data_IF_131847131481
#
_entry.id   IF_131847131481
#
_cell.length_a   1.000
_cell.length_b   1.000
_cell.length_c   1.000
_cell.angle_alpha   90.00
_cell.angle_beta   90.00
_cell.angle_gamma   90.00
#
_symmetry.space_group_name_H-M   'P 1'
#
loop_
_entity.id
_entity.type
_entity.pdbx_description
1 polymer ?
#
# COMPACT_ATOMS: atom_id res chain seq x y z
N UNK A 1 47.29 27.40 19.85
CA UNK A 1 46.56 26.61 20.69
C UNK A 1 45.50 25.83 20.43
N UNK A 2 45.43 24.67 20.64
CA UNK A 2 44.30 23.33 20.03
C UNK A 2 43.58 23.75 20.86
N UNK A 3 41.92 23.89 20.17
CA UNK A 3 40.84 24.07 21.12
C UNK A 3 40.77 22.59 22.11
N UNK A 4 39.82 23.34 23.01
CA UNK A 4 39.70 22.18 23.79
C UNK A 4 38.68 21.14 23.14
N UNK A 5 37.82 21.44 22.24
CA UNK A 5 37.50 20.66 21.39
C UNK A 5 37.84 19.69 20.49
N UNK A 6 38.61 20.00 19.79
CA UNK A 6 39.52 19.52 18.97
C UNK A 6 40.52 18.16 19.77
N UNK A 7 41.19 18.94 20.72
CA UNK A 7 41.87 17.80 21.60
C UNK A 7 40.86 16.71 22.01
N UNK A 8 39.75 16.88 22.52
CA UNK A 8 38.67 15.50 22.72
C UNK A 8 38.18 14.93 21.86
N UNK A 9 38.02 15.79 20.15
CA UNK A 9 37.96 14.68 19.09
C UNK A 9 39.00 13.52 19.02
N UNK A 10 40.17 14.45 18.85
CA UNK A 10 41.73 13.58 18.29
C UNK A 10 42.05 12.07 19.58
N UNK A 11 41.48 12.49 20.97
CA UNK A 11 41.57 11.49 22.54
C UNK A 11 40.53 10.35 22.02
N UNK A 12 39.30 10.78 21.38
CA UNK A 12 37.79 9.98 21.19
C UNK A 12 38.53 8.99 19.93
N UNK A 13 39.04 9.40 18.90
CA UNK A 13 39.32 9.02 17.97
C UNK A 13 40.54 8.83 17.44
N UNK A 14 41.38 8.34 18.31
CA UNK A 14 43.04 8.28 18.01
C UNK A 14 43.08 6.68 18.36
N UNK A 15 43.78 5.55 17.66
CA UNK A 15 43.67 4.30 17.31
C UNK A 15 42.43 3.86 17.13
N UNK A 16 41.06 4.32 16.55
CA UNK A 16 40.10 3.63 16.47
C UNK A 16 40.23 3.45 15.15
N UNK A 17 40.03 2.22 14.11
CA UNK A 17 39.68 1.96 12.95
C UNK A 17 38.46 2.37 12.28
N UNK A 18 38.47 3.06 10.93
CA UNK A 18 37.49 4.31 10.41
C UNK A 18 36.56 3.07 10.12
N UNK A 19 35.51 2.85 11.06
CA UNK A 19 34.29 1.90 11.35
C UNK A 19 33.46 2.16 10.24
N UNK A 20 33.53 1.87 8.75
CA UNK A 20 32.63 1.83 7.58
C UNK A 20 31.49 1.59 8.08
N UNK A 21 30.51 2.93 7.68
CA UNK A 21 29.25 2.69 8.38
C UNK A 21 28.06 1.85 7.02
N UNK A 22 27.94 0.83 7.44
CA UNK A 22 27.29 0.18 6.54
C UNK A 22 25.84 0.70 6.61
N UNK A 23 25.34 0.94 5.12
CA UNK A 23 24.37 1.60 4.49
C UNK A 23 23.17 0.86 4.57
N UNK A 24 22.32 0.73 5.76
CA UNK A 24 21.07 0.32 5.98
C UNK A 24 19.89 0.86 4.86
N UNK A 25 19.17 0.18 4.13
CA UNK A 25 17.87 -0.21 3.39
C UNK A 25 16.98 0.54 3.76
N UNK A 26 16.27 1.48 3.53
CA UNK A 26 15.27 2.47 4.14
C UNK A 26 14.47 1.02 4.14
N UNK A 27 13.19 1.05 4.95
CA UNK A 27 11.91 0.09 4.96
C UNK A 27 11.20 1.04 3.82
N UNK A 28 10.46 0.14 2.91
CA UNK A 28 9.52 0.75 2.13
C UNK A 28 8.28 0.91 3.41
N UNK A 29 7.58 0.29 4.16
CA UNK A 29 6.54 0.47 4.68
C UNK A 29 7.36 0.99 6.67
N UNK A 30 6.62 1.26 7.37
CA UNK A 30 6.50 1.52 8.75
C UNK A 30 6.19 0.02 9.05
N UNK A 31 6.82 -0.49 10.65
CA UNK A 31 6.36 -1.25 11.23
C UNK A 31 4.79 -1.72 11.42
N UNK A 32 3.86 -0.82 11.60
CA UNK A 32 2.65 -0.41 11.99
C UNK A 32 1.93 -0.69 10.62
N UNK A 33 2.74 -0.03 9.33
CA UNK A 33 1.41 -0.39 8.26
C UNK A 33 2.21 -1.92 7.76
N UNK A 34 3.21 -2.42 8.17
CA UNK A 34 3.76 -3.65 7.61
C UNK A 34 2.49 -4.56 8.22
N UNK A 35 2.18 -4.35 9.45
CA UNK A 35 1.47 -5.58 10.13
C UNK A 35 -0.39 -5.25 9.54
N UNK A 36 -0.60 -4.27 9.48
CA UNK A 36 -2.19 -4.39 8.64
C UNK A 36 -1.58 -4.77 7.32
N UNK A 37 -0.88 -4.62 6.38
CA UNK A 37 -0.74 -5.07 5.20
C UNK A 37 -0.77 -6.62 5.11
N UNK A 38 0.03 -6.81 5.93
CA UNK A 38 0.21 -8.88 6.35
C UNK A 38 -1.30 -8.97 6.87
N UNK A 39 -2.19 -8.37 7.87
CA UNK A 39 -3.46 -8.91 7.87
C UNK A 39 -4.35 -8.82 6.87
N UNK A 40 -4.47 -7.60 6.15
CA UNK A 40 -4.96 -7.76 4.77
C UNK A 40 -4.86 -8.32 3.24
N UNK A 41 -3.86 -8.78 3.68
CA UNK A 41 -3.68 -10.00 2.71
C UNK A 41 -3.94 -11.36 3.09
N UNK A 42 -4.01 -11.90 4.27
CA UNK A 42 -4.62 -12.55 4.65
C UNK A 42 -6.22 -12.66 5.11
N UNK A 43 -6.53 -11.72 4.53
CA UNK A 43 -7.90 -11.98 4.50
C UNK A 43 -8.39 -11.95 3.29
N UNK A 44 -7.61 -10.81 2.23
CA UNK A 44 -8.54 -10.76 0.88
C UNK A 44 -7.73 -11.88 -0.05
N UNK A 45 -6.61 -12.24 0.53
CA UNK A 45 -5.94 -13.53 -1.08
C UNK A 45 -7.02 -14.66 -1.42
N UNK A 46 -7.85 -14.78 -0.01
CA UNK A 46 -8.96 -16.37 -0.75
C UNK A 46 -10.05 -15.60 -1.75
N UNK A 47 -10.58 -13.88 -1.26
CA UNK A 47 -11.75 -13.39 -1.44
C UNK A 47 -11.49 -13.34 -3.18
N UNK A 48 -9.89 -12.95 -3.78
CA UNK A 48 -9.77 -12.61 -4.83
C UNK A 48 -8.99 -13.98 -5.91
N UNK A 49 -8.57 -14.68 -4.97
CA UNK A 49 -7.75 -15.74 -5.67
C UNK A 49 -8.24 -17.18 -6.45
N UNK A 50 -8.16 -17.12 -8.22
CA UNK A 50 -8.62 -18.24 -8.49
C UNK A 50 -9.99 -17.58 -9.16
N UNK A 51 -10.72 -15.95 -8.63
CA UNK A 51 -11.95 -15.77 -8.76
C UNK A 51 -11.86 -14.67 -10.16
N UNK A 52 -13.17 -14.34 -10.62
CA UNK A 52 -13.06 -13.50 -12.08
C UNK A 52 -13.06 -12.46 -11.54
N UNK A 53 -12.65 -11.02 -12.44
CA UNK A 53 -12.95 -10.20 -12.31
C UNK A 53 -14.54 -9.83 -12.56
N UNK A 54 -15.57 -9.11 -11.26
CA UNK A 54 -16.48 -8.85 -11.22
C UNK A 54 -16.67 -7.73 -11.88
N UNK A 55 -15.83 -6.85 -12.27
CA UNK A 55 -16.21 -5.71 -13.24
C UNK A 55 -16.47 -5.45 -14.61
N UNK A 56 -15.63 -6.70 -14.82
CA UNK A 56 -15.73 -6.96 -16.16
C UNK A 56 -16.03 -6.08 -17.61
N UNK A 57 -14.91 -4.56 -17.20
CA UNK A 57 -14.95 -3.60 -18.12
C UNK A 57 -14.80 -3.90 -19.41
N UNK A 58 -15.21 -3.36 -20.60
CA UNK A 58 -14.41 -3.15 -21.86
C UNK A 58 -12.50 -2.96 -21.12
N UNK A 59 -12.04 -4.35 -22.29
CA UNK A 59 -10.34 -4.38 -21.33
C UNK A 59 -10.26 -5.24 -20.64
N UNK A 60 -10.61 -5.79 -20.19
CA UNK A 60 -11.22 -7.07 -18.82
C UNK A 60 -10.04 -8.46 -18.77
N UNK A 61 -8.87 -8.27 -18.30
CA UNK A 61 -8.13 -9.23 -17.87
C UNK A 61 -9.29 -10.49 -17.70
N UNK A 62 -9.94 -10.30 -17.29
CA UNK A 62 -10.96 -11.95 -17.25
C UNK A 62 -10.93 -12.57 -15.75
N UNK A 63 -9.83 -12.44 -15.16
CA UNK A 63 -9.16 -12.59 -13.99
C UNK A 63 -9.04 -11.51 -12.77
N UNK A 64 -9.19 -12.10 -11.49
CA UNK A 64 -9.34 -11.25 -10.42
C UNK A 64 -7.55 -11.06 -9.78
N UNK A 65 -7.10 -9.94 -9.90
CA UNK A 65 -5.78 -10.10 -9.38
C UNK A 65 -5.61 -9.35 -8.03
N UNK A 66 -6.78 -8.79 -7.58
CA UNK A 66 -6.52 -8.54 -6.38
C UNK A 66 -7.83 -7.77 -6.16
N UNK A 67 -8.68 -7.05 -4.79
CA UNK A 67 -9.53 -6.71 -4.81
C UNK A 67 -9.79 -5.15 -4.94
N UNK A 68 -10.72 -4.70 -5.46
CA UNK A 68 -11.54 -3.06 -5.53
C UNK A 68 -11.70 -2.61 -4.24
N UNK A 69 -11.71 -1.66 -3.92
CA UNK A 69 -12.38 -1.03 -2.93
C UNK A 69 -13.25 0.00 -3.30
N UNK A 70 -14.47 -0.54 -3.26
CA UNK A 70 -15.88 0.83 -3.47
C UNK A 70 -15.35 2.00 -2.93
N UNK A 71 -15.86 1.99 -1.70
CA UNK A 71 -15.36 3.29 -0.94
C UNK A 71 -13.64 3.97 -0.58
N UNK A 72 -13.16 3.29 -1.12
CA UNK A 72 -11.77 3.47 -0.92
C UNK A 72 -10.90 3.01 0.16
N UNK A 73 -9.54 3.20 0.78
CA UNK A 73 -8.54 2.44 1.73
C UNK A 73 -8.10 3.87 2.07
N UNK A 74 -8.90 4.25 2.72
CA UNK A 74 -8.27 5.80 3.99
C UNK A 74 -7.94 5.43 5.45
N UNK A 75 -8.92 4.46 5.93
CA UNK A 75 -8.91 3.90 7.38
C UNK A 75 -8.46 2.68 7.61
N UNK A 76 -8.35 2.78 8.19
CA UNK A 76 -7.66 0.77 8.50
C UNK A 76 -9.20 0.04 8.34
N UNK A 77 -10.11 0.82 8.80
CA UNK A 77 -11.48 -0.24 9.23
C UNK A 77 -12.00 -0.47 7.11
N UNK A 78 -11.92 0.76 6.86
CA UNK A 78 -12.17 0.57 5.20
C UNK A 78 -11.28 -0.05 4.69
N UNK A 79 -9.99 -0.31 4.89
CA UNK A 79 -9.28 -1.37 4.29
C UNK A 79 -9.44 -2.95 4.64
N UNK A 80 -10.19 -3.08 5.42
CA UNK A 80 -10.21 -4.11 6.14
C UNK A 80 -11.72 -4.82 5.39
N UNK A 81 -12.47 -3.11 5.65
CA UNK A 81 -14.44 -3.79 5.22
C UNK A 81 -14.18 -4.49 3.95
N UNK A 82 -14.71 -6.22 4.19
CA UNK A 82 -14.45 -7.10 3.16
C UNK A 82 -16.33 -6.98 2.19
N UNK A 83 -16.99 -6.43 3.29
CA UNK A 83 -18.73 -6.04 2.31
C UNK A 83 -18.55 -4.71 0.70
N UNK A 84 -17.50 -3.79 1.37
CA UNK A 84 -17.59 -2.75 -0.10
C UNK A 84 -16.17 -3.33 -0.92
N UNK A 85 -15.56 -4.26 -0.68
CA UNK A 85 -15.25 -5.22 -1.50
C UNK A 85 -15.15 -5.91 -3.29
N UNK A 86 -14.70 -5.78 -4.09
CA UNK A 86 -15.30 -6.65 -5.45
C UNK A 86 -13.36 -7.30 -6.24
N UNK A 87 -13.81 -8.44 -6.06
CA UNK A 87 -12.57 -9.00 -6.41
C UNK A 87 -12.25 -8.65 -8.51
N UNK A 88 -11.23 -7.79 -8.67
CA UNK A 88 -11.22 -7.19 -9.65
C UNK A 88 -9.83 -7.50 -10.57
N UNK A 89 -9.56 -7.47 -11.75
CA UNK A 89 -8.29 -7.35 -12.39
C UNK A 89 -7.18 -5.93 -12.46
N UNK A 90 -6.08 -6.11 -12.86
CA UNK A 90 -5.65 -4.74 -12.38
C UNK A 90 -5.99 -3.58 -13.40
N UNK A 91 -6.04 -4.35 -14.86
CA UNK A 91 -6.94 -3.33 -15.58
C UNK A 91 -8.32 -2.44 -15.27
N UNK A 92 -9.04 -2.97 -14.74
CA UNK A 92 -10.40 -2.78 -13.83
C UNK A 92 -10.47 -1.97 -13.25
N UNK A 93 -9.42 -2.36 -11.82
CA UNK A 93 -9.41 -1.36 -10.66
C UNK A 93 -8.47 -0.06 -10.86
N UNK A 94 -7.21 -0.14 -11.98
CA UNK A 94 -6.66 1.16 -11.77
C UNK A 94 -6.92 1.62 -12.73
N UNK A 95 -7.59 1.32 -14.04
CA UNK A 95 -8.03 2.37 -14.99
C UNK A 95 -8.81 2.70 -15.37
N UNK A 96 -9.79 1.44 -15.89
CA UNK A 96 -11.27 1.78 -15.89
C UNK A 96 -12.28 2.41 -14.83
N UNK A 97 -11.98 2.18 -13.50
CA UNK A 97 -13.01 2.56 -12.52
C UNK A 97 -12.69 4.25 -12.60
N UNK A 98 -11.07 4.48 -12.78
CA UNK A 98 -10.87 6.20 -12.30
C UNK A 98 -10.93 6.31 -13.91
N UNK A 99 -10.67 6.47 -14.77
CA UNK A 99 -11.38 7.14 -15.96
C UNK A 99 -12.61 7.22 -15.56
N UNK A 100 -13.61 6.01 -15.72
CA UNK A 100 -15.36 6.69 -15.81
C UNK A 100 -15.87 6.47 -14.56
N UNK A 101 -15.36 7.58 -14.16
CA UNK A 101 -16.29 7.36 -12.75
C UNK A 101 -17.50 7.47 -12.50
N UNK A 102 -18.15 8.41 -13.59
CA UNK A 102 -19.95 8.36 -13.59
C UNK A 102 -20.56 7.21 -13.84
N UNK A 103 -19.84 6.10 -14.61
CA UNK A 103 -20.31 5.01 -15.27
C UNK A 103 -20.11 3.56 -13.76
N UNK A 104 -18.80 3.31 -13.27
CA UNK A 104 -18.71 3.44 -12.17
C UNK A 104 -19.66 3.40 -10.81
N UNK A 105 -19.64 4.39 -10.38
CA UNK A 105 -20.81 5.11 -9.60
C UNK A 105 -21.98 4.09 -9.84
N UNK A 106 -22.81 4.64 -11.33
CA UNK A 106 -23.79 4.08 -11.90
C UNK A 106 -24.31 2.52 -11.30
N UNK A 107 -22.87 1.96 -11.47
CA UNK A 107 -22.74 0.46 -11.50
C UNK A 107 -22.27 -0.03 -10.53
N UNK A 108 -22.30 0.88 -9.19
CA UNK A 108 -22.29 0.35 -7.76
C UNK A 108 -20.64 -0.30 -7.47
N UNK A 109 -19.63 -0.01 -8.43
CA UNK A 109 -18.37 0.08 -7.86
C UNK A 109 -17.45 1.03 -7.30
N UNK A 110 -17.69 2.09 -7.44
CA UNK A 110 -17.46 3.63 -6.61
C UNK A 110 -18.87 3.86 -5.95
N UNK A 111 -18.15 4.24 -4.61
CA UNK A 111 -19.21 4.83 -3.53
C UNK A 111 -18.78 5.82 -3.05
N UNK A 112 -19.58 7.35 -2.91
CA UNK A 112 -18.98 8.18 -2.40
C UNK A 112 -18.46 8.69 -1.24
N UNK A 113 -17.44 9.15 -1.08
CA UNK A 113 -16.45 9.49 0.42
C UNK A 113 -16.83 9.91 1.45
N UNK A 114 -17.85 11.06 0.84
CA UNK A 114 -18.90 11.37 2.11
C UNK A 114 -20.49 11.29 1.74
N UNK A 115 -20.79 10.56 2.85
CA UNK A 115 -22.35 10.06 2.56
C UNK A 115 -23.33 11.38 2.19
N UNK A 116 -24.02 11.39 1.10
CA UNK A 116 -25.22 12.01 1.25
C UNK A 116 -26.63 10.71 0.80
#
# INVERSE_FOLDING_TARGET
>A
MESYLEYRRRIKNEGKPVKEKKVKKIKPFSDKRAAINREYYRITKPLWQGKECEIKAPGCQGRATGMHHKRGKTTVERLLNTDEMVPACTHCNLIWVEENSKASELLGFKLPRNGK
#
